data_IF_638677325518
#
_entry.id   IF_638677325518
#
_cell.length_a   1.000
_cell.length_b   1.000
_cell.length_c   1.000
_cell.angle_alpha   90.00
_cell.angle_beta   90.00
_cell.angle_gamma   90.00
#
_symmetry.space_group_name_H-M   'P 1'
#
loop_
_entity.id
_entity.type
_entity.pdbx_description
1 polymer ?
#
# COMPACT_ATOMS: atom_id res chain seq x y z
N UNK A 1 -2.92 -17.74 60.66
CA UNK A 1 -2.14 -17.93 60.03
C UNK A 1 -1.48 -16.36 59.36
N UNK A 2 -0.95 -15.71 59.33
CA UNK A 2 -0.31 -14.67 58.49
C UNK A 2 -0.22 -14.56 57.57
N UNK A 3 -1.05 -14.11 56.32
CA UNK A 3 -0.83 -14.61 54.97
C UNK A 3 0.87 -13.68 54.78
N UNK A 4 1.38 -14.95 54.26
CA UNK A 4 3.15 -14.36 53.84
C UNK A 4 2.59 -13.59 52.14
N UNK A 5 3.30 -12.20 52.29
CA UNK A 5 3.18 -11.69 51.03
C UNK A 5 4.01 -12.07 50.04
N UNK A 6 3.77 -12.47 48.80
CA UNK A 6 4.44 -12.26 47.68
C UNK A 6 5.35 -11.24 46.79
N UNK A 7 4.33 -10.20 46.83
CA UNK A 7 4.63 -9.20 46.07
C UNK A 7 3.75 -7.40 46.87
N UNK A 8 4.76 -6.62 47.32
CA UNK A 8 4.52 -5.12 48.05
C UNK A 8 4.30 -4.17 47.19
N UNK A 9 3.11 -3.40 47.64
CA UNK A 9 2.99 -2.41 46.94
C UNK A 9 2.47 -1.10 47.95
N UNK A 10 3.83 -0.19 47.74
CA UNK A 10 3.23 1.01 48.53
C UNK A 10 2.49 2.09 47.58
N UNK A 11 0.90 2.19 47.82
CA UNK A 11 0.26 3.09 47.47
C UNK A 11 0.29 4.61 47.34
N UNK A 12 0.92 4.88 49.17
CA UNK A 12 0.70 6.11 49.98
C UNK A 12 -0.61 6.74 49.62
N UNK A 13 -0.74 7.40 49.56
CA UNK A 13 -2.53 8.20 49.79
C UNK A 13 -3.37 8.45 48.58
N UNK A 14 -2.90 7.70 47.24
CA UNK A 14 -3.35 7.59 46.46
C UNK A 14 -5.18 6.82 46.76
N UNK A 15 -6.01 7.34 46.17
CA UNK A 15 -7.07 6.95 46.13
C UNK A 15 -7.90 6.72 44.85
N UNK A 16 -8.87 5.70 45.34
CA UNK A 16 -9.56 5.12 44.14
C UNK A 16 -9.81 6.02 42.88
N UNK A 17 -10.32 7.61 42.88
CA UNK A 17 -10.59 8.19 41.71
C UNK A 17 -9.08 8.69 41.33
N UNK A 18 -8.43 8.67 42.23
CA UNK A 18 -6.60 9.06 41.87
C UNK A 18 -6.39 7.82 40.80
N UNK A 19 -6.59 6.57 40.97
CA UNK A 19 -5.94 5.85 39.76
C UNK A 19 -5.33 4.10 41.03
N UNK A 20 -6.06 4.45 42.15
CA UNK A 20 -5.02 3.50 43.20
C UNK A 20 -5.27 1.85 42.46
N UNK A 21 -7.08 1.40 42.06
CA UNK A 21 -6.71 0.41 41.52
C UNK A 21 -6.66 -0.11 40.51
N UNK A 22 -5.55 0.88 39.71
CA UNK A 22 -4.98 0.76 38.66
C UNK A 22 -3.51 0.12 39.02
N UNK A 23 -3.12 0.57 39.77
CA UNK A 23 -1.75 0.52 40.53
C UNK A 23 -1.98 -1.09 41.34
N UNK A 24 -2.81 -1.54 42.28
CA UNK A 24 -3.32 -2.83 42.29
C UNK A 24 -3.46 -3.86 41.63
N UNK A 25 -4.57 -3.15 40.26
CA UNK A 25 -4.50 -4.37 39.16
C UNK A 25 -3.08 -4.72 38.61
N UNK A 26 -2.36 -3.63 38.10
CA UNK A 26 -0.84 -3.89 37.26
C UNK A 26 -0.07 -4.75 38.45
N UNK A 27 -0.14 -4.23 39.75
CA UNK A 27 0.98 -5.06 40.59
C UNK A 27 0.06 -6.91 40.89
N UNK A 28 -1.11 -6.86 41.19
CA UNK A 28 -1.58 -8.23 40.71
C UNK A 28 -1.62 -9.04 39.15
N UNK A 29 -1.17 -8.20 38.02
CA UNK A 29 -1.16 -8.55 37.00
C UNK A 29 0.38 -9.38 36.87
N UNK A 30 1.69 -9.08 37.88
CA UNK A 30 2.52 -9.66 37.87
C UNK A 30 2.76 -11.11 39.22
N UNK A 31 1.58 -11.62 39.80
CA UNK A 31 1.67 -12.17 40.47
C UNK A 31 0.76 -13.38 39.54
N UNK A 32 1.06 -15.08 39.85
CA UNK A 32 0.49 -16.18 39.56
C UNK A 32 -0.63 -16.00 40.46
N UNK A 33 -2.01 -17.12 40.31
CA UNK A 33 -3.39 -17.26 40.66
C UNK A 33 -2.90 -18.07 42.10
N UNK A 34 -3.10 -17.53 43.45
CA UNK A 34 -3.11 -17.83 44.33
C UNK A 34 -2.33 -16.88 45.51
N UNK A 35 -0.89 -16.42 44.80
CA UNK A 35 -0.02 -15.73 45.26
C UNK A 35 -0.91 -14.22 45.78
N UNK A 36 0.01 -13.89 47.12
CA UNK A 36 -0.51 -12.38 47.55
C UNK A 36 0.05 -11.42 47.02
N UNK A 37 -0.82 -10.53 47.07
CA UNK A 37 -0.47 -9.00 46.76
C UNK A 37 -0.57 -8.16 48.47
N UNK A 38 0.18 -7.83 49.21
CA UNK A 38 0.32 -6.32 50.25
C UNK A 38 0.10 -5.07 49.46
N UNK A 39 -0.77 -4.55 49.79
CA UNK A 39 -1.06 -3.19 49.44
C UNK A 39 -1.31 -1.89 50.95
N UNK A 40 0.36 -1.53 50.67
CA UNK A 40 0.34 -0.45 51.68
C UNK A 40 -0.17 0.58 51.09
N UNK A 41 -1.38 1.12 52.15
CA UNK A 41 -2.27 2.71 52.42
C UNK A 41 -2.64 3.28 53.22
N UNK A 42 -2.23 4.66 53.28
CA UNK A 42 -3.19 5.66 54.32
C UNK A 42 -4.28 5.89 53.86
N UNK A 43 -4.72 5.34 52.46
CA UNK A 43 -6.17 6.02 51.82
C UNK A 43 -7.77 5.49 52.62
N UNK A 44 -8.29 6.37 53.38
CA UNK A 44 -8.74 5.68 54.47
C UNK A 44 -10.27 5.02 54.28
N UNK A 45 -10.65 5.13 52.85
CA UNK A 45 -11.72 4.62 51.92
C UNK A 45 -11.57 3.34 51.17
N UNK A 46 -10.09 2.75 51.21
CA UNK A 46 -9.87 1.64 51.12
C UNK A 46 -10.13 0.48 51.94
N UNK A 47 -10.20 0.57 53.30
CA UNK A 47 -10.67 -0.50 53.97
C UNK A 47 -12.19 -1.22 53.48
N UNK A 48 -13.35 -0.40 52.37
CA UNK A 48 -14.46 -0.46 52.58
C UNK A 48 -14.21 -0.91 50.88
N UNK A 49 -13.72 -0.32 50.06
CA UNK A 49 -13.63 -0.25 48.24
C UNK A 49 -12.73 -1.43 47.96
N UNK A 50 -11.67 -1.69 48.49
CA UNK A 50 -10.86 -2.64 48.64
C UNK A 50 -11.16 -4.64 48.44
N UNK A 51 -12.16 -4.99 49.79
CA UNK A 51 -13.07 -6.05 49.63
C UNK A 51 -13.89 -5.99 48.57
N UNK A 52 -14.73 -5.12 48.29
CA UNK A 52 -15.58 -4.80 46.77
C UNK A 52 -15.38 -5.48 45.29
N UNK A 53 -13.74 -4.15 45.30
CA UNK A 53 -13.37 -4.34 44.42
C UNK A 53 -12.73 -5.71 43.97
N UNK A 54 -12.20 -6.27 44.91
CA UNK A 54 -11.26 -7.39 45.13
C UNK A 54 -12.45 -8.64 44.44
N UNK A 55 -13.34 -8.62 45.19
CA UNK A 55 -14.54 -9.68 44.14
C UNK A 55 -15.20 -9.41 43.26
N UNK A 56 -15.36 -8.11 43.31
CA UNK A 56 -15.62 -7.78 41.34
C UNK A 56 -14.54 -8.10 40.04
N UNK A 57 -13.24 -7.99 40.62
CA UNK A 57 -12.05 -8.64 39.76
C UNK A 57 -11.75 -10.00 40.02
N UNK A 58 -12.97 -10.62 40.19
CA UNK A 58 -12.49 -12.41 40.92
C UNK A 58 -11.40 -12.76 41.38
N UNK A 59 -10.74 -11.36 42.25
CA UNK A 59 -9.83 -12.02 43.39
C UNK A 59 -10.03 -12.19 44.94
N UNK A 60 -9.04 -12.41 45.63
CA UNK A 60 -10.06 -12.67 47.40
C UNK A 60 -9.17 -11.67 48.35
N UNK A 61 -10.45 -10.99 48.83
CA UNK A 61 -9.49 -10.39 50.29
C UNK A 61 -9.64 -10.84 50.85
N UNK A 62 -8.19 -11.31 51.42
CA UNK A 62 -7.69 -12.02 53.11
C UNK A 62 -8.16 -11.11 54.11
N UNK A 63 -7.96 -10.35 53.89
CA UNK A 63 -7.83 -8.72 55.90
C UNK A 63 -6.78 -7.60 55.36
N UNK A 64 -6.59 -6.91 56.58
CA UNK A 64 -6.01 -5.47 56.39
C UNK A 64 -5.34 -6.50 58.40
N UNK A 65 -4.11 -5.33 58.37
CA UNK A 65 -3.35 -5.21 59.52
C UNK A 65 -2.98 -3.96 59.49
N UNK A 66 -2.78 -3.25 60.46
CA UNK A 66 -2.06 -1.90 61.21
C UNK A 66 -0.52 -2.32 60.73
N UNK A 67 -0.30 -1.16 60.00
CA UNK A 67 1.58 -1.49 60.19
C UNK A 67 2.00 -0.05 60.45
N UNK A 68 2.80 0.47 61.57
CA UNK A 68 3.19 1.80 61.51
C UNK A 68 2.38 2.90 61.05
N UNK A 69 1.09 3.28 61.41
CA UNK A 69 0.51 4.26 61.32
C UNK A 69 -0.26 4.25 59.53
N UNK A 70 -0.11 2.97 58.83
CA UNK A 70 -0.74 2.68 57.69
C UNK A 70 -1.34 1.57 58.10
N UNK A 71 -2.29 1.01 57.20
CA UNK A 71 -2.69 -0.07 56.88
C UNK A 71 -2.35 -1.10 55.59
N UNK A 72 -1.81 -2.10 55.57
CA UNK A 72 -1.47 -3.11 54.93
C UNK A 72 -2.90 -4.01 54.78
N UNK A 73 -2.98 -3.92 53.26
CA UNK A 73 -4.29 -4.64 52.89
C UNK A 73 -3.57 -6.25 52.23
N UNK A 74 -4.54 -7.10 52.18
CA UNK A 74 -3.65 -8.58 51.23
C UNK A 74 -4.54 -9.11 50.93
N UNK A 75 -4.46 -9.02 49.51
CA UNK A 75 -4.79 -9.35 48.20
C UNK A 75 -4.95 -10.93 47.70
N UNK A 76 -5.31 -12.19 47.63
CA UNK A 76 -5.09 -12.90 46.77
C UNK A 76 -5.15 -12.86 45.25
N UNK A 77 -4.26 -13.24 44.53
CA UNK A 77 -4.81 -13.35 42.85
C UNK A 77 -5.30 -14.27 42.56
N UNK A 78 -6.31 -14.13 41.78
CA UNK A 78 -7.47 -15.01 41.00
C UNK A 78 -7.05 -15.59 39.54
N UNK A 79 -7.69 -16.15 39.32
CA UNK A 79 -7.41 -17.07 38.15
C UNK A 79 -8.56 -16.35 37.13
N UNK A 80 -9.12 -15.24 37.47
CA UNK A 80 -9.88 -14.65 36.05
C UNK A 80 -8.68 -14.01 35.21
N UNK A 81 -8.56 -13.57 34.37
CA UNK A 81 -7.22 -12.94 33.37
C UNK A 81 -8.04 -12.02 32.80
N UNK A 82 -7.66 -10.29 32.90
CA UNK A 82 -7.62 -9.20 32.24
C UNK A 82 -8.32 -9.19 31.21
N UNK A 83 -7.94 -9.90 30.09
CA UNK A 83 -7.54 -10.44 28.80
C UNK A 83 -7.95 -12.08 28.38
N UNK A 84 -8.64 -12.30 27.80
CA UNK A 84 -8.94 -14.07 27.21
C UNK A 84 -7.58 -14.07 26.27
N UNK A 85 -6.52 -14.60 26.47
CA UNK A 85 -5.74 -14.51 25.65
C UNK A 85 -4.83 -15.80 26.37
N UNK A 86 -4.07 -16.85 25.28
CA UNK A 86 -3.62 -17.88 25.85
C UNK A 86 -2.40 -17.30 25.37
N UNK A 87 -1.73 -15.83 25.08
CA UNK A 87 -0.23 -15.90 24.29
C UNK A 87 -0.12 -14.32 25.67
N UNK A 88 0.82 -14.31 25.91
CA UNK A 88 1.65 -13.01 26.31
C UNK A 88 1.97 -11.79 25.35
N UNK A 89 1.67 -10.76 25.71
CA UNK A 89 2.97 -9.64 24.84
C UNK A 89 3.83 -9.72 24.68
N UNK A 90 4.21 -9.09 23.67
CA UNK A 90 6.14 -9.27 23.22
C UNK A 90 6.83 -8.14 23.63
N UNK A 91 6.86 -7.88 25.21
CA UNK A 91 7.63 -7.01 25.46
C UNK A 91 8.95 -7.30 26.07
N UNK A 92 9.60 -5.62 25.93
CA UNK A 92 11.25 -5.47 25.51
C UNK A 92 11.61 -5.61 24.39
N UNK A 93 10.95 -5.19 23.20
CA UNK A 93 11.33 -5.39 21.37
C UNK A 93 11.89 -3.58 21.43
N UNK A 94 12.82 -3.79 21.06
CA UNK A 94 13.55 -2.46 20.91
C UNK A 94 13.99 -2.27 19.06
N UNK A 95 13.08 -1.30 18.34
CA UNK A 95 13.69 -1.56 17.27
C UNK A 95 15.03 -0.28 17.43
N UNK A 96 15.85 -0.89 15.74
CA UNK A 96 17.08 -0.21 15.60
C UNK A 96 16.73 1.67 14.97
N UNK A 97 16.64 2.52 15.98
CA UNK A 97 16.77 3.95 15.23
C UNK A 97 18.10 4.31 14.62
N UNK A 98 18.24 5.09 13.38
CA UNK A 98 19.40 5.10 13.71
C UNK A 98 19.66 6.84 12.66
N UNK A 99 20.30 7.73 13.10
CA UNK A 99 20.43 8.78 12.72
C UNK A 99 19.37 9.71 12.96
N UNK A 100 18.38 9.75 13.36
CA UNK A 100 17.15 10.65 13.92
C UNK A 100 16.14 9.82 13.01
N UNK A 101 16.25 8.85 12.42
CA UNK A 101 15.31 8.05 11.32
C UNK A 101 15.24 6.54 11.86
N UNK A 102 13.75 6.51 11.78
CA UNK A 102 13.20 5.22 12.20
C UNK A 102 12.01 4.68 10.73
N UNK A 103 12.89 4.34 9.42
CA UNK A 103 12.50 3.47 8.42
C UNK A 103 11.48 2.48 9.06
N UNK A 104 10.27 2.33 8.02
CA UNK A 104 9.00 1.59 7.80
C UNK A 104 9.85 -0.17 7.97
N UNK A 105 11.15 -0.79 7.41
CA UNK A 105 11.49 -1.81 7.30
C UNK A 105 12.39 -1.89 8.92
N UNK A 106 12.50 -0.78 9.42
CA UNK A 106 13.26 -1.21 10.56
C UNK A 106 12.49 -1.53 11.76
N UNK A 107 10.71 -1.32 11.58
CA UNK A 107 10.11 -1.77 12.50
C UNK A 107 9.50 -3.40 12.43
N UNK A 108 10.71 -4.30 11.44
CA UNK A 108 10.21 -5.58 11.49
C UNK A 108 11.18 -6.17 13.17
N UNK A 109 10.55 -6.29 13.85
CA UNK A 109 11.26 -6.71 15.47
C UNK A 109 10.14 -7.70 16.26
N UNK A 110 10.78 -8.40 17.30
CA UNK A 110 9.84 -9.48 17.36
C UNK A 110 9.08 -10.44 16.66
N UNK A 111 7.87 -10.39 17.00
CA UNK A 111 6.45 -10.85 16.61
C UNK A 111 6.24 -9.98 15.49
N UNK A 112 6.42 -8.75 15.30
CA UNK A 112 5.99 -8.09 14.05
C UNK A 112 6.86 -8.31 12.80
N UNK A 113 8.22 -8.87 12.98
CA UNK A 113 9.22 -9.57 11.93
C UNK A 113 8.37 -10.69 11.63
N UNK A 114 7.19 -11.85 11.96
CA UNK A 114 7.15 -12.59 11.62
C UNK A 114 5.80 -12.60 10.63
N UNK A 115 6.31 -12.70 9.37
CA UNK A 115 5.27 -12.49 8.11
C UNK A 115 4.18 -13.95 8.13
N UNK A 116 3.10 -13.82 8.80
CA UNK A 116 2.39 -15.12 8.57
C UNK A 116 2.15 -15.45 7.25
N UNK A 117 2.14 -16.75 7.16
CA UNK A 117 2.01 -17.71 5.76
C UNK A 117 0.39 -16.60 5.29
N UNK A 118 -0.54 -17.07 6.41
CA UNK A 118 -1.89 -17.41 6.18
C UNK A 118 -2.03 -16.23 7.11
N UNK A 119 -3.13 -14.99 7.02
CA UNK A 119 -3.38 -14.28 7.97
C UNK A 119 -4.80 -15.03 8.50
N UNK A 120 -5.34 -14.29 9.76
CA UNK A 120 -6.34 -14.82 10.02
C UNK A 120 -7.63 -13.70 10.43
N UNK A 121 -8.85 -14.18 9.64
CA UNK A 121 -9.47 -12.87 9.79
C UNK A 121 -10.15 -11.94 11.36
N UNK A 122 -10.20 -13.01 11.74
CA UNK A 122 -10.63 -12.55 13.24
C UNK A 122 -9.63 -11.54 13.69
N UNK A 123 -8.30 -11.46 13.23
CA UNK A 123 -7.12 -10.39 13.87
C UNK A 123 -7.83 -9.27 13.09
N UNK A 124 -8.34 -8.97 12.18
CA UNK A 124 -9.00 -7.91 11.56
C UNK A 124 -7.94 -6.71 11.94
N UNK A 125 -7.55 -5.18 12.49
CA UNK A 125 -7.37 -4.48 12.18
C UNK A 125 -6.31 -4.28 13.24
N UNK A 126 -5.95 -5.63 14.03
CA UNK A 126 -5.03 -5.97 14.51
C UNK A 126 -3.37 -5.62 14.29
N UNK A 127 -2.43 -4.83 14.52
CA UNK A 127 -0.95 -5.14 14.22
C UNK A 127 -0.59 -5.73 14.23
N UNK A 128 0.24 -6.57 13.38
CA UNK A 128 0.68 -7.84 12.82
C UNK A 128 2.08 -8.08 14.54
N UNK A 129 1.50 -9.38 15.16
CA UNK A 129 2.48 -8.87 16.10
C UNK A 129 1.72 -8.85 17.53
N UNK A 130 0.90 -8.14 17.37
CA UNK A 130 -0.20 -7.90 18.45
C UNK A 130 -0.51 -8.85 19.28
N UNK A 131 -1.02 -8.83 20.15
CA UNK A 131 -1.86 -10.39 21.04
C UNK A 131 -3.64 -9.93 20.75
N UNK A 132 -3.92 -10.93 19.71
CA UNK A 132 -5.24 -10.97 19.44
C UNK A 132 -6.34 -11.35 20.64
N UNK A 133 -7.26 -10.86 21.49
CA UNK A 133 -7.89 -11.63 22.46
C UNK A 133 -8.88 -12.50 21.92
N UNK A 134 -9.34 -13.51 22.34
CA UNK A 134 -10.06 -14.54 22.27
C UNK A 134 -11.59 -13.78 22.01
N UNK A 135 -12.32 -13.97 20.94
CA UNK A 135 -13.51 -13.31 20.17
C UNK A 135 -13.75 -12.74 19.59
N UNK A 136 -12.34 -11.62 19.51
CA UNK A 136 -12.68 -10.91 18.12
C UNK A 136 -13.37 -11.28 17.08
N UNK A 137 -14.12 -10.40 16.62
CA UNK A 137 -15.10 -10.50 15.49
C UNK A 137 -14.39 -10.68 13.90
N UNK A 138 -14.80 -11.94 13.01
CA UNK A 138 -14.07 -11.97 11.93
C UNK A 138 -14.16 -11.04 10.71
N UNK A 139 -12.97 -10.14 9.96
CA UNK A 139 -13.56 -9.15 9.19
C UNK A 139 -13.73 -9.67 7.33
N UNK A 140 -13.92 -8.97 6.83
CA UNK A 140 -13.89 -9.51 5.13
C UNK A 140 -12.93 -8.86 4.44
N UNK A 141 -11.53 -9.60 4.85
CA UNK A 141 -10.44 -9.56 4.27
C UNK A 141 -10.59 -10.69 3.64
N UNK A 142 -10.13 -10.68 2.18
CA UNK A 142 -10.25 -12.08 1.36
C UNK A 142 -8.49 -12.21 0.92
N UNK A 143 -7.99 -11.23 1.06
CA UNK A 143 -6.36 -11.45 0.37
C UNK A 143 -5.80 -11.82 1.65
N UNK A 144 -5.64 -13.38 2.21
CA UNK A 144 -4.92 -13.50 3.55
C UNK A 144 -3.69 -13.99 3.34
N UNK A 145 -3.08 -14.89 2.05
CA UNK A 145 -2.02 -15.62 1.66
C UNK A 145 -0.37 -14.83 1.37
N UNK A 146 0.05 -14.95 2.23
CA UNK A 146 1.46 -13.80 1.87
C UNK A 146 2.04 -14.02 1.23
N UNK A 147 2.00 -15.35 0.47
CA UNK A 147 2.08 -15.40 -1.10
C UNK A 147 1.50 -14.76 -2.33
N UNK A 148 0.82 -13.82 -1.88
CA UNK A 148 -0.64 -12.93 -3.00
C UNK A 148 -0.25 -11.48 -2.05
N UNK A 149 -0.16 -11.35 -1.43
CA UNK A 149 -0.13 -10.26 -0.37
C UNK A 149 0.84 -9.48 -0.13
N UNK A 150 2.25 -9.75 0.26
CA UNK A 150 3.36 -9.77 1.13
C UNK A 150 4.55 -9.34 0.00
N UNK A 151 4.99 -8.15 0.15
CA UNK A 151 6.18 -8.39 -0.72
C UNK A 151 7.30 -7.70 0.46
N UNK A 152 8.72 -7.93 -0.06
CA UNK A 152 9.67 -7.65 0.50
C UNK A 152 10.28 -6.47 0.50
N UNK A 153 10.43 -5.79 -1.14
CA UNK A 153 10.54 -4.41 -1.63
C UNK A 153 9.39 -3.27 -0.64
N UNK A 154 8.07 -3.40 -0.19
CA UNK A 154 7.06 -3.07 -0.07
C UNK A 154 7.35 -1.89 0.87
N UNK A 155 8.14 -1.79 2.02
CA UNK A 155 8.48 -1.18 2.47
C UNK A 155 9.67 -0.32 2.58
N UNK A 156 10.72 -0.24 1.53
CA UNK A 156 11.68 0.62 1.37
C UNK A 156 11.02 1.60 -0.04
N UNK A 157 10.22 0.75 -1.10
CA UNK A 157 9.14 1.63 -1.88
C UNK A 157 8.42 2.50 -1.10
N UNK A 158 8.06 2.43 -0.02
CA UNK A 158 6.71 3.40 0.58
C UNK A 158 8.34 3.96 1.21
N UNK A 159 9.23 4.13 1.78
CA UNK A 159 9.85 5.08 2.20
C UNK A 159 10.37 6.29 1.06
N UNK A 160 10.46 5.50 -0.30
CA UNK A 160 10.96 5.72 -1.42
C UNK A 160 10.48 6.90 -1.88
N UNK A 161 9.04 6.71 -1.77
CA UNK A 161 8.22 7.31 -2.20
C UNK A 161 7.00 8.58 -1.56
N UNK A 162 7.40 8.43 0.04
CA UNK A 162 6.89 9.35 0.70
C UNK A 162 7.86 10.57 0.95
N UNK A 163 9.57 10.25 0.77
CA UNK A 163 10.53 11.47 0.84
C UNK A 163 10.49 11.91 -0.85
N UNK A 164 9.64 11.03 -2.13
CA UNK A 164 10.59 11.87 -3.11
C UNK A 164 9.04 12.61 -3.57
N UNK A 165 8.02 13.06 -2.51
CA UNK A 165 7.11 13.21 -2.63
C UNK A 165 6.67 15.05 -3.33
N UNK A 166 6.00 15.32 -4.33
CA UNK A 166 6.06 16.77 -4.93
C UNK A 166 4.51 17.15 -4.99
N UNK A 167 4.16 18.52 -5.33
CA UNK A 167 2.99 19.22 -5.29
C UNK A 167 2.87 19.59 -6.89
N UNK A 168 2.02 19.21 -7.55
CA UNK A 168 1.58 19.41 -8.94
C UNK A 168 1.30 21.00 -9.23
N UNK A 169 0.67 21.68 -8.36
CA UNK A 169 0.61 22.89 -8.18
C UNK A 169 2.22 24.07 -8.09
N UNK A 170 2.58 23.71 -7.55
CA UNK A 170 3.90 24.55 -7.15
C UNK A 170 5.00 23.93 -7.69
N UNK A 171 5.68 22.91 -8.11
CA UNK A 171 6.41 22.08 -8.40
C UNK A 171 6.81 21.84 -9.89
N UNK A 172 5.60 22.08 -10.70
CA UNK A 172 5.34 22.24 -11.72
C UNK A 172 5.60 23.49 -12.45
N UNK A 173 6.51 23.93 -13.81
CA UNK A 173 6.73 25.43 -13.49
C UNK A 173 6.31 26.10 -14.78
N UNK A 174 4.53 26.26 -13.96
CA UNK A 174 3.28 26.29 -14.48
C UNK A 174 3.74 28.19 -15.83
N UNK A 175 4.28 28.75 -14.75
CA UNK A 175 4.47 30.13 -15.47
C UNK A 175 5.56 29.98 -16.82
N UNK A 176 6.15 29.05 -17.10
CA UNK A 176 6.81 28.94 -18.39
C UNK A 176 6.50 27.86 -19.56
N UNK A 177 4.77 27.91 -19.11
CA UNK A 177 3.97 27.08 -20.27
C UNK A 177 3.86 28.30 -21.08
N UNK A 178 4.54 28.43 -22.76
CA UNK A 178 3.87 29.19 -23.92
C UNK A 178 3.20 28.37 -24.72
N UNK A 179 2.44 29.85 -25.58
CA UNK A 179 1.25 29.01 -26.37
C UNK A 179 2.53 28.11 -27.25
N UNK A 180 1.97 27.48 -28.20
CA UNK A 180 2.58 26.48 -29.46
C UNK A 180 1.75 26.38 -30.25
N UNK A 181 2.11 25.80 -31.70
CA UNK A 181 0.81 25.51 -32.57
C UNK A 181 -0.31 24.45 -32.28
N UNK A 182 -1.02 25.29 -32.88
CA UNK A 182 -2.58 25.00 -32.14
C UNK A 182 -3.10 23.60 -32.62
N UNK A 183 -2.20 23.07 -33.64
CA UNK A 183 -2.55 21.65 -33.98
C UNK A 183 -1.51 20.58 -32.99
N UNK A 184 -0.42 20.85 -32.56
CA UNK A 184 0.90 20.10 -31.69
C UNK A 184 -0.01 20.93 -30.10
N UNK A 185 -0.73 21.62 -29.58
CA UNK A 185 -1.44 21.80 -28.64
C UNK A 185 -2.29 20.47 -28.48
N UNK A 186 -3.38 20.93 -29.53
CA UNK A 186 -4.42 19.46 -29.66
C UNK A 186 -3.91 18.08 -29.31
N UNK A 187 -2.69 17.62 -30.35
CA UNK A 187 -2.38 16.55 -29.82
C UNK A 187 -1.68 16.51 -27.93
N UNK A 188 -1.01 17.49 -28.08
CA UNK A 188 -0.22 17.47 -26.37
C UNK A 188 -1.69 17.21 -25.50
N UNK A 189 -2.60 18.03 -25.51
CA UNK A 189 -4.15 17.88 -24.64
C UNK A 189 -4.34 16.29 -25.25
N UNK A 190 -4.64 16.13 -26.41
CA UNK A 190 -5.23 14.47 -26.12
C UNK A 190 -4.38 13.22 -25.92
N UNK A 191 -3.27 13.55 -25.82
CA UNK A 191 -2.14 12.97 -25.19
C UNK A 191 -2.52 13.13 -23.60
N UNK A 192 -2.58 13.98 -23.11
CA UNK A 192 -2.81 14.28 -21.41
C UNK A 192 -3.81 13.96 -21.06
N UNK A 193 -5.21 14.29 -22.29
CA UNK A 193 -6.55 13.41 -21.99
C UNK A 193 -6.29 11.67 -21.76
N UNK A 194 -5.87 11.20 -22.99
CA UNK A 194 -5.40 9.57 -22.90
C UNK A 194 -4.77 9.36 -21.37
N UNK A 195 -3.88 9.72 -20.97
CA UNK A 195 -3.04 9.88 -19.67
C UNK A 195 -4.51 9.54 -18.73
N UNK A 196 -4.67 10.78 -18.16
CA UNK A 196 -5.56 11.02 -17.19
C UNK A 196 -6.63 10.04 -17.34
N UNK A 197 -7.56 9.40 -18.08
CA UNK A 197 -8.15 8.11 -18.02
C UNK A 197 -7.39 6.77 -17.92
N UNK A 198 -6.39 6.66 -18.25
CA UNK A 198 -5.20 5.73 -17.59
C UNK A 198 -4.86 5.45 -16.55
N UNK A 199 -4.81 7.30 -15.59
CA UNK A 199 -4.49 6.79 -14.39
C UNK A 199 -5.54 6.54 -13.07
N UNK A 200 -6.90 7.47 -13.99
CA UNK A 200 -7.88 6.23 -13.04
C UNK A 200 -7.88 5.08 -13.07
N UNK A 201 -7.71 4.63 -14.06
CA UNK A 201 -7.48 3.01 -13.60
C UNK A 201 -6.28 2.70 -12.63
N UNK A 202 -5.29 3.24 -12.74
CA UNK A 202 -4.10 2.81 -12.02
C UNK A 202 -4.61 3.32 -10.71
N UNK A 203 -5.15 4.27 -10.75
CA UNK A 203 -5.68 4.58 -8.68
C UNK A 203 -7.06 3.38 -8.74
N UNK A 204 -7.86 3.55 -9.47
CA UNK A 204 -8.85 2.61 -8.55
C UNK A 204 -8.45 1.13 -8.65
N UNK A 205 -8.07 0.47 -9.44
CA UNK A 205 -7.74 -0.91 -9.36
C UNK A 205 -6.66 -1.41 -7.64
N UNK A 206 -5.61 -0.74 -7.79
CA UNK A 206 -4.96 -1.00 -6.47
C UNK A 206 -6.17 -0.34 -5.11
N UNK A 207 -6.65 0.48 -5.40
CA UNK A 207 -7.75 0.87 -4.66
C UNK A 207 -8.87 0.33 -4.04
N UNK A 208 -9.11 -0.60 -4.16
CA UNK A 208 -10.09 -1.86 -4.49
C UNK A 208 -9.48 -2.87 -3.58
N UNK A 209 -8.13 -3.09 -3.87
CA UNK A 209 -7.64 -4.24 -3.05
C UNK A 209 -7.18 -3.51 -1.93
N UNK A 210 -6.43 -2.87 -1.40
CA UNK A 210 -6.26 -1.64 0.00
C UNK A 210 -7.36 -2.47 1.04
N UNK A 211 -8.50 -2.62 0.83
CA UNK A 211 -9.77 -2.70 1.46
C UNK A 211 -9.84 -4.40 1.84
N UNK A 212 -9.15 -5.12 0.89
CA UNK A 212 -8.89 -6.75 1.06
C UNK A 212 -8.27 -7.18 1.54
N UNK A 213 -6.75 -6.09 1.46
CA UNK A 213 -5.55 -6.90 1.85
C UNK A 213 -5.26 -6.83 3.89
N UNK A 214 -5.16 -8.03 4.36
CA UNK A 214 -5.35 -8.55 5.51
C UNK A 214 -4.09 -7.41 6.17
N UNK A 215 -4.21 -6.41 6.79
CA UNK A 215 -3.48 -5.76 7.59
C UNK A 215 -2.19 -6.33 8.14
N UNK A 216 -1.91 -7.18 8.26
CA UNK A 216 -0.80 -8.51 8.59
C UNK A 216 -0.05 -8.17 7.60
N UNK A 217 -0.32 -7.27 6.38
CA UNK A 217 0.53 -7.18 4.98
C UNK A 217 0.73 -5.83 5.14
N UNK A 218 0.81 -5.24 6.16
CA UNK A 218 0.77 -3.79 6.53
C UNK A 218 1.84 -2.92 5.62
N UNK A 219 2.75 -3.21 5.37
CA UNK A 219 3.89 -2.74 4.11
C UNK A 219 3.23 -2.55 2.74
N UNK A 220 2.56 -3.86 2.27
CA UNK A 220 2.06 -3.28 0.81
C UNK A 220 0.80 -2.63 0.89
N UNK A 221 0.16 -2.64 1.79
CA UNK A 221 -1.00 -1.62 2.17
C UNK A 221 -0.57 -0.10 2.22
N UNK A 222 0.40 0.22 2.93
CA UNK A 222 1.17 1.19 2.63
C UNK A 222 1.57 1.88 1.34
N UNK A 223 2.19 0.96 1.06
CA UNK A 223 2.70 1.44 -0.71
C UNK A 223 1.79 1.19 -1.71
N UNK A 224 0.88 0.87 -1.37
CA UNK A 224 -0.27 0.86 -2.74
C UNK A 224 -0.95 2.21 -2.32
N UNK A 225 -1.03 2.10 -0.60
CA UNK A 225 -1.23 3.92 -0.64
C UNK A 225 -0.74 4.81 -1.26
N UNK A 226 0.70 4.72 -1.09
CA UNK A 226 1.30 6.13 -1.88
C UNK A 226 1.40 5.81 -3.42
N UNK A 227 0.96 4.62 -3.89
CA UNK A 227 0.63 4.86 -5.19
C UNK A 227 -0.67 5.40 -6.09
N UNK A 228 -1.82 5.15 -4.85
CA UNK A 228 -2.99 5.81 -4.88
C UNK A 228 -2.69 7.66 -4.99
N UNK A 229 -2.09 7.88 -4.33
CA UNK A 229 -1.29 8.96 -3.84
C UNK A 229 -0.97 10.05 -4.94
N UNK A 230 -0.10 9.12 -5.65
CA UNK A 230 0.98 9.31 -6.88
C UNK A 230 0.08 9.32 -8.25
N UNK A 231 -1.10 8.58 -8.58
CA UNK A 231 -2.02 8.62 -9.15
C UNK A 231 -2.87 9.78 -9.70
N UNK A 232 -3.31 9.59 -8.20
CA UNK A 232 -4.39 11.47 -7.99
C UNK A 232 -3.34 12.36 -8.14
N UNK A 233 -2.49 13.25 -7.91
CA UNK A 233 -0.99 13.53 -8.51
C UNK A 233 -1.14 13.58 -10.31
N UNK A 234 -0.95 12.50 -10.72
CA UNK A 234 -0.80 12.70 -12.19
C UNK A 234 -2.07 13.04 -13.27
N UNK A 235 -3.31 12.54 -12.14
CA UNK A 235 -4.87 12.68 -12.83
C UNK A 235 -4.49 14.62 -13.49
N UNK A 236 -4.23 15.04 -11.81
CA UNK A 236 -4.45 16.50 -11.71
C UNK A 236 -3.35 17.43 -12.41
N UNK A 237 -1.92 16.59 -12.57
CA UNK A 237 -1.19 17.10 -13.47
C UNK A 237 -1.70 17.27 -15.12
N UNK A 238 -2.45 16.31 -15.61
CA UNK A 238 -2.77 15.85 -16.78
C UNK A 238 -3.73 16.80 -17.21
N UNK A 239 -4.64 16.54 -16.36
CA UNK A 239 -5.86 17.32 -16.47
C UNK A 239 -5.79 19.12 -16.64
N UNK A 240 -5.19 19.55 -15.65
CA UNK A 240 -4.03 20.58 -15.89
C UNK A 240 -3.35 20.82 -17.20
N UNK A 241 -2.62 20.50 -17.26
CA UNK A 241 -2.05 20.16 -18.64
C UNK A 241 -3.02 20.82 -19.88
N UNK A 242 -3.70 20.08 -20.08
CA UNK A 242 -4.43 19.57 -20.94
C UNK A 242 -5.51 21.17 -21.08
N UNK A 243 -5.48 21.65 -20.20
CA UNK A 243 -6.37 23.03 -19.76
C UNK A 243 -5.18 24.42 -19.69
N UNK A 244 -4.11 24.60 -19.57
CA UNK A 244 -4.03 25.40 -19.06
C UNK A 244 -3.37 26.62 -20.27
N UNK A 245 -3.17 25.60 -21.38
CA UNK A 245 -2.90 27.00 -23.00
C UNK A 245 -3.81 26.48 -23.71
N UNK A 246 -4.78 26.20 -23.35
CA UNK A 246 -6.27 26.61 -23.83
C UNK A 246 -6.85 25.16 -25.22
N UNK A 247 -6.05 24.54 -25.05
CA UNK A 247 -6.47 23.06 -25.61
C UNK A 247 -8.05 22.50 -25.16
N UNK A 248 -7.85 22.55 -23.91
CA UNK A 248 -8.69 21.30 -23.78
C UNK A 248 -8.72 19.80 -23.39
N UNK A 249 -9.65 19.43 -22.51
CA UNK A 249 -9.68 17.76 -22.50
C UNK A 249 -10.19 17.40 -23.73
N UNK A 250 -9.49 16.46 -24.36
CA UNK A 250 -10.01 16.25 -25.72
C UNK A 250 -11.11 14.52 -26.01
N UNK A 251 -10.58 13.21 -26.49
CA UNK A 251 -11.84 12.58 -26.61
C UNK A 251 -11.12 11.40 -26.08
N UNK A 252 -12.44 10.64 -24.97
CA UNK A 252 -12.21 9.63 -24.79
C UNK A 252 -12.87 8.72 -25.78
N UNK A 253 -11.92 7.55 -26.07
CA UNK A 253 -12.34 6.47 -27.26
C UNK A 253 -13.16 5.16 -26.30
N UNK A 254 -14.02 4.63 -27.14
CA UNK A 254 -14.63 3.34 -26.64
C UNK A 254 -13.77 1.99 -26.37
N UNK A 255 -12.47 2.41 -27.57
CA UNK A 255 -11.48 1.33 -26.97
C UNK A 255 -10.25 1.42 -26.06
N UNK A 256 -10.39 2.59 -25.39
CA UNK A 256 -9.28 3.03 -24.76
C UNK A 256 -10.38 2.82 -23.28
N UNK A 257 -11.98 3.26 -23.22
CA UNK A 257 -12.75 2.74 -22.34
C UNK A 257 -13.04 1.07 -21.62
N UNK A 258 -13.06 0.58 -22.71
CA UNK A 258 -12.95 -0.82 -22.74
C UNK A 258 -11.69 -1.59 -22.45
N UNK A 259 -10.86 -1.21 -22.61
CA UNK A 259 -9.13 -1.48 -22.13
C UNK A 259 -8.92 -1.36 -20.62
N UNK A 260 -9.72 -0.21 -20.28
CA UNK A 260 -9.20 0.30 -18.61
C UNK A 260 -10.47 -0.25 -17.86
N UNK A 261 -11.54 -0.84 -18.55
CA UNK A 261 -12.49 -1.70 -17.49
C UNK A 261 -12.23 -3.25 -17.82
N UNK A 262 -11.48 -3.83 -18.44
CA UNK A 262 -11.32 -5.01 -18.45
C UNK A 262 -9.81 -5.46 -17.47
N UNK A 263 -9.60 -4.06 -16.91
CA UNK A 263 -8.32 -4.24 -15.76
C UNK A 263 -9.13 -3.79 -14.35
N UNK A 264 -9.93 -2.83 -14.39
CA UNK A 264 -11.33 -2.76 -13.33
C UNK A 264 -12.27 -3.84 -12.86
N UNK A 265 -12.41 -4.77 -13.77
CA UNK A 265 -13.23 -5.87 -13.44
C UNK A 265 -12.19 -6.96 -13.11
N UNK A 266 -10.74 -7.00 -12.97
CA UNK A 266 -10.37 -8.44 -12.63
C UNK A 266 -10.58 -8.60 -10.70
N UNK A 267 -10.79 -9.88 -10.60
CA UNK A 267 -10.89 -10.29 -9.15
C UNK A 267 -9.93 -10.68 -8.65
N UNK A 268 -8.75 -11.06 -8.98
CA UNK A 268 -7.63 -11.63 -8.68
C UNK A 268 -6.27 -10.32 -8.47
N UNK A 269 -6.10 -10.45 -7.51
CA UNK A 269 -5.31 -9.21 -7.27
C UNK A 269 -3.84 -9.33 -7.81
N UNK A 270 -3.40 -10.68 -7.97
CA UNK A 270 -2.32 -10.45 -8.85
C UNK A 270 -2.37 -10.44 -10.53
N UNK A 271 -3.49 -11.48 -10.72
CA UNK A 271 -3.83 -10.55 -12.18
C UNK A 271 -3.95 -8.86 -12.26
N UNK A 272 -4.76 -8.15 -11.29
CA UNK A 272 -5.21 -6.95 -11.26
C UNK A 272 -3.22 -5.88 -11.50
N UNK A 273 -2.35 -6.74 -10.53
CA UNK A 273 -1.48 -6.04 -10.40
C UNK A 273 -0.35 -6.67 -11.71
N UNK A 274 -0.30 -7.51 -12.33
CA UNK A 274 0.20 -7.94 -13.01
C UNK A 274 0.34 -6.84 -14.67
N UNK A 275 -1.37 -7.06 -14.53
CA UNK A 275 -1.49 -6.62 -15.94
C UNK A 275 -1.43 -4.99 -16.07
N UNK A 276 -2.10 -4.68 -15.12
CA UNK A 276 -2.10 -3.13 -15.15
C UNK A 276 -0.33 -2.67 -14.77
N UNK A 277 0.59 -3.15 -13.72
CA UNK A 277 1.56 -2.38 -13.49
C UNK A 277 3.10 -3.43 -14.26
N UNK A 278 2.72 -4.37 -14.75
CA UNK A 278 3.92 -5.02 -15.52
C UNK A 278 3.92 -5.19 -16.79
N UNK A 279 2.72 -5.41 -17.32
CA UNK A 279 2.59 -5.07 -18.48
C UNK A 279 1.92 -3.29 -18.95
N UNK A 280 1.18 -2.93 -18.42
CA UNK A 280 0.65 -1.66 -18.67
C UNK A 280 1.18 -0.50 -17.96
N UNK A 281 1.64 -0.37 -16.90
CA UNK A 281 2.78 0.81 -16.48
C UNK A 281 3.92 0.93 -17.10
N UNK A 282 4.50 -0.34 -17.15
CA UNK A 282 5.82 -0.84 -17.33
C UNK A 282 5.70 -0.19 -19.50
N UNK A 283 5.09 -0.18 -20.02
CA UNK A 283 4.87 0.20 -20.96
C UNK A 283 4.37 1.48 -21.29
N UNK A 284 3.77 2.67 -19.79
CA UNK A 284 3.82 3.62 -19.65
C UNK A 284 5.17 4.67 -19.42
N UNK A 285 5.66 3.70 -18.94
CA UNK A 285 7.70 4.39 -18.46
C UNK A 285 8.03 4.86 -20.45
N UNK A 286 8.01 4.09 -20.88
CA UNK A 286 8.45 4.05 -22.25
C UNK A 286 7.69 5.43 -23.13
N UNK A 287 6.42 5.49 -22.36
CA UNK A 287 5.56 6.77 -23.26
C UNK A 287 5.82 7.74 -22.71
N UNK A 288 6.03 8.14 -21.20
CA UNK A 288 6.22 8.86 -20.69
C UNK A 288 8.11 9.91 -20.97
N UNK A 289 8.75 8.84 -20.91
CA UNK A 289 9.63 9.34 -21.66
C UNK A 289 9.91 9.80 -23.17
N UNK A 290 8.54 9.57 -24.36
CA UNK A 290 8.59 10.20 -25.29
C UNK A 290 8.15 11.18 -25.05
N UNK A 291 7.48 11.19 -24.19
CA UNK A 291 6.48 12.52 -24.49
C UNK A 291 7.67 13.96 -23.48
N UNK A 292 8.55 13.09 -22.83
CA UNK A 292 9.61 14.38 -22.02
C UNK A 292 10.50 14.76 -23.22
N UNK A 293 10.76 14.01 -24.10
CA UNK A 293 12.12 13.65 -25.25
C UNK A 293 11.37 14.60 -26.11
N UNK A 294 10.46 14.66 -26.66
CA UNK A 294 9.12 15.09 -27.62
C UNK A 294 8.80 16.65 -27.37
N UNK A 295 8.31 17.09 -26.22
CA UNK A 295 7.65 18.07 -25.85
C UNK A 295 8.51 19.36 -26.48
N UNK A 296 7.98 20.14 -26.73
CA UNK A 296 8.45 21.79 -27.42
C UNK A 296 8.88 22.48 -25.84
N UNK A 297 7.58 22.65 -24.59
CA UNK A 297 7.66 23.03 -23.53
C UNK A 297 8.37 22.68 -22.06
N UNK A 298 9.13 23.35 -21.38
CA UNK A 298 9.48 22.75 -20.35
C UNK A 298 8.33 21.93 -18.95
N UNK A 299 6.84 22.76 -19.42
CA UNK A 299 6.21 22.15 -18.10
C UNK A 299 5.58 20.93 -18.18
N UNK A 300 5.57 20.52 -20.11
CA UNK A 300 5.21 18.84 -20.02
C UNK A 300 6.51 17.88 -20.06
N UNK A 301 7.45 18.78 -20.40
CA UNK A 301 8.48 17.71 -20.01
C UNK A 301 8.76 17.65 -18.48
N UNK A 302 8.52 18.43 -17.63
CA UNK A 302 8.76 18.23 -16.27
C UNK A 302 7.59 17.23 -15.41
N UNK A 303 5.99 17.29 -15.90
CA UNK A 303 5.21 16.36 -15.81
C UNK A 303 5.87 15.57 -16.15
N UNK A 304 5.94 14.72 -17.60
CA UNK A 304 6.12 13.98 -17.48
C UNK A 304 7.54 13.01 -17.06
N UNK A 305 8.72 13.74 -16.34
CA UNK A 305 9.81 13.28 -16.32
C UNK A 305 9.45 12.70 -14.82
N UNK A 306 8.53 13.51 -13.68
CA UNK A 306 8.25 13.20 -12.32
C UNK A 306 6.74 11.68 -12.21
N UNK A 307 5.91 12.04 -13.20
CA UNK A 307 5.47 10.77 -13.39
C UNK A 307 6.09 9.69 -13.71
N UNK A 308 6.89 9.96 -14.65
CA UNK A 308 7.89 8.50 -15.00
C UNK A 308 8.61 8.12 -13.83
N UNK A 309 9.12 8.75 -12.65
CA UNK A 309 9.77 8.59 -11.60
C UNK A 309 8.98 7.80 -10.49
N UNK A 310 7.86 8.04 -10.09
CA UNK A 310 6.50 7.37 -9.28
C UNK A 310 6.39 6.78 -10.24
N UNK A 311 5.93 6.17 -11.49
CA UNK A 311 5.27 4.82 -12.04
C UNK A 311 7.06 4.12 -12.11
N UNK A 312 7.92 4.73 -11.76
CA UNK A 312 9.33 3.26 -11.90
C UNK A 312 9.55 2.41 -10.26
N UNK A 313 8.48 3.08 -9.67
CA UNK A 313 8.69 2.54 -8.34
C UNK A 313 7.17 1.54 -8.32
N UNK A 314 5.85 2.09 -8.50
CA UNK A 314 4.79 0.98 -9.10
C UNK A 314 5.44 -0.23 -9.49
N UNK A 315 6.10 -0.12 -10.88
CA UNK A 315 6.50 -1.17 -11.83
C UNK A 315 7.59 -2.10 -10.74
N UNK A 316 8.09 -1.50 -10.27
CA UNK A 316 9.20 -2.08 -9.53
C UNK A 316 8.51 -2.82 -8.25
N UNK A 317 7.73 -2.40 -7.39
CA UNK A 317 6.93 -3.36 -7.06
C UNK A 317 6.06 -4.46 -7.45
N UNK A 318 5.35 -4.32 -8.85
CA UNK A 318 5.38 -5.54 -9.45
C UNK A 318 5.81 -6.45 -9.57
N UNK A 319 7.11 -6.01 -10.31
CA UNK A 319 7.88 -7.35 -10.45
C UNK A 319 8.33 -7.83 -9.26
N UNK A 320 8.98 -6.98 -8.06
CA UNK A 320 9.41 -8.36 -7.14
C UNK A 320 8.04 -9.05 -6.77
N UNK A 321 7.54 -8.41 -6.20
CA UNK A 321 5.74 -9.42 -5.78
C UNK A 321 5.11 -10.34 -6.88
N UNK A 322 5.49 -10.06 -8.04
CA UNK A 322 4.90 -11.23 -8.73
C UNK A 322 5.88 -12.07 -9.20
N UNK A 323 7.23 -11.99 -9.47
CA UNK A 323 7.95 -13.09 -9.06
C UNK A 323 8.43 -13.60 -7.79
N UNK A 324 8.07 -13.49 -6.43
CA UNK A 324 7.72 -13.91 -5.10
C UNK A 324 6.66 -14.96 -5.35
N UNK A 325 5.04 -14.42 -5.66
CA UNK A 325 4.29 -14.83 -5.94
C UNK A 325 4.34 -16.44 -7.22
N UNK A 326 5.03 -15.96 -8.16
CA UNK A 326 5.36 -17.13 -9.18
C UNK A 326 6.23 -18.60 -8.23
N UNK A 327 7.19 -18.11 -7.51
CA UNK A 327 8.22 -18.64 -6.80
C UNK A 327 7.55 -19.66 -5.99
N UNK A 328 6.21 -19.02 -5.35
CA UNK A 328 5.05 -20.11 -4.67
C UNK A 328 4.44 -20.77 -5.25
N UNK A 329 3.91 -20.38 -6.40
CA UNK A 329 2.69 -21.40 -6.99
C UNK A 329 2.98 -21.47 -8.14
N UNK A 330 3.56 -22.80 -8.55
CA UNK A 330 4.34 -23.20 -9.70
C UNK A 330 2.71 -22.83 -11.47
N UNK A 331 1.47 -22.85 -11.07
CA UNK A 331 0.43 -22.55 -10.97
C UNK A 331 0.16 -21.22 -11.62
N UNK A 332 0.26 -20.50 -11.16
CA UNK A 332 0.35 -18.86 -11.25
C UNK A 332 0.78 -18.50 -12.71
N UNK A 333 1.76 -18.74 -12.83
CA UNK A 333 2.13 -18.77 -14.68
C UNK A 333 1.03 -19.04 -15.19
N UNK A 334 0.85 -20.01 -15.74
CA UNK A 334 -0.35 -20.78 -16.70
C UNK A 334 -1.39 -19.67 -16.10
N UNK A 335 -2.01 -19.23 -14.87
CA UNK A 335 -2.95 -18.44 -14.45
C UNK A 335 -2.62 -16.89 -15.04
N UNK A 336 -1.77 -16.45 -15.02
CA UNK A 336 -0.90 -15.01 -15.64
C UNK A 336 -1.66 -14.79 -17.49
N UNK A 337 -0.45 -15.50 -17.57
CA UNK A 337 -1.15 -16.16 -19.26
C UNK A 337 -2.23 -15.95 -19.42
N UNK A 338 -3.38 -16.66 -19.02
CA UNK A 338 -4.36 -17.10 -19.72
C UNK A 338 -5.11 -15.44 -19.09
N UNK A 339 -4.70 -14.85 -18.18
CA UNK A 339 -5.35 -13.62 -17.76
C UNK A 339 -4.71 -12.53 -19.40
N UNK A 340 -3.80 -12.78 -19.75
CA UNK A 340 -3.35 -11.62 -20.78
C UNK A 340 -4.07 -12.60 -22.08
N UNK A 341 -4.73 -13.37 -22.42
CA UNK A 341 -5.32 -14.26 -23.39
C UNK A 341 -7.10 -14.09 -23.32
N UNK A 342 -7.22 -14.15 -22.42
CA UNK A 342 -8.65 -13.25 -22.12
C UNK A 342 -8.69 -11.73 -22.17
N UNK A 343 -8.07 -11.28 -21.96
CA UNK A 343 -8.16 -9.79 -22.27
C UNK A 343 -7.95 -8.91 -23.38
N UNK A 344 -7.13 -10.21 -24.30
CA UNK A 344 -7.12 -9.80 -25.70
C UNK A 344 -7.62 -10.20 -26.55
N UNK A 345 -8.86 -11.16 -26.28
CA UNK A 345 -9.91 -11.93 -26.53
C UNK A 345 -11.06 -10.60 -26.67
N UNK A 346 -10.94 -10.16 -25.06
CA UNK A 346 -12.16 -9.10 -25.08
C UNK A 346 -11.70 -7.59 -26.07
N UNK A 347 -10.67 -7.70 -25.74
CA UNK A 347 -10.36 -6.09 -26.43
C UNK A 347 -10.66 -6.26 -28.43
N UNK A 348 -10.53 -8.02 -28.97
CA UNK A 348 -10.05 -8.10 -30.46
C UNK A 348 -11.03 -8.09 -30.86
N UNK A 349 -12.53 -7.91 -30.26
CA UNK A 349 -13.84 -7.20 -30.50
C UNK A 349 -13.85 -5.15 -31.07
N UNK A 350 -13.04 -4.69 -30.39
CA UNK A 350 -12.65 -3.36 -30.32
C UNK A 350 -11.82 -3.21 -31.45
N UNK A 351 -11.74 -3.19 -32.24
CA UNK A 351 -11.13 -2.69 -33.26
C UNK A 351 -9.70 -1.91 -33.37
N UNK A 352 -8.40 -2.36 -33.14
CA UNK A 352 -7.28 -1.20 -33.78
C UNK A 352 -7.16 -0.43 -32.26
N UNK A 353 -5.95 0.39 -32.22
CA UNK A 353 -5.13 1.21 -31.38
C UNK A 353 -5.63 2.17 -31.49
N UNK A 354 -6.13 3.08 -30.37
CA UNK A 354 -6.71 4.02 -30.50
C UNK A 354 -5.54 5.39 -31.38
N UNK A 355 -6.70 5.38 -32.53
CA UNK A 355 -5.81 6.48 -34.08
C UNK A 355 -5.75 7.62 -33.62
N UNK A 356 -6.16 8.02 -32.76
CA UNK A 356 -5.87 9.42 -32.37
C UNK A 356 -5.01 10.07 -31.25
N UNK A 357 -4.42 8.95 -30.50
CA UNK A 357 -3.23 8.83 -29.69
C UNK A 357 -2.14 8.70 -30.79
N UNK A 358 -2.26 7.66 -31.44
CA UNK A 358 -1.17 7.16 -32.61
C UNK A 358 -0.72 8.83 -33.41
N UNK A 359 -2.05 9.39 -33.87
CA UNK A 359 -1.82 10.67 -34.60
C UNK A 359 -1.26 11.75 -33.51
N UNK A 360 -1.34 11.83 -32.15
CA UNK A 360 -0.86 12.78 -31.15
C UNK A 360 0.53 12.49 -31.52
N UNK A 361 1.04 11.67 -30.88
CA UNK A 361 2.05 10.74 -30.87
C UNK A 361 3.42 11.40 -32.38
N UNK A 362 2.71 11.00 -32.96
CA UNK A 362 3.58 11.49 -34.65
C UNK A 362 3.76 12.91 -35.07
N UNK A 363 2.43 13.93 -33.99
CA UNK A 363 2.20 15.25 -34.30
C UNK A 363 3.75 16.05 -33.24
N UNK A 364 3.43 14.89 -32.02
CA UNK A 364 4.12 15.30 -30.95
C UNK A 364 6.01 15.44 -31.72
N UNK A 365 6.17 14.04 -32.18
CA UNK A 365 7.46 14.64 -32.64
C UNK A 365 7.81 15.14 -33.74
N UNK A 366 7.05 15.50 -34.45
CA UNK A 366 7.40 16.10 -35.45
C UNK A 366 7.45 17.91 -35.26
N UNK A 367 6.51 18.17 -34.16
CA UNK A 367 6.35 19.24 -33.67
C UNK A 367 5.96 20.29 -34.37
N UNK A 368 4.35 19.22 -35.12
CA UNK A 368 3.48 19.82 -35.30
C UNK A 368 3.12 19.10 -37.19
N UNK A 369 2.31 19.91 -38.21
CA UNK A 369 2.08 19.36 -38.99
C UNK A 369 2.81 19.68 -40.62
N UNK A 370 4.50 20.22 -40.35
CA UNK A 370 4.73 20.11 -41.53
C UNK A 370 5.26 18.85 -42.44
N UNK A 371 4.79 18.86 -43.42
CA UNK A 371 5.10 17.67 -43.88
C UNK A 371 6.51 17.04 -44.15
N UNK A 372 7.54 17.77 -44.42
CA UNK A 372 8.81 17.65 -44.38
C UNK A 372 9.25 16.75 -42.57
N UNK A 373 8.40 17.03 -41.81
CA UNK A 373 8.79 16.60 -40.27
C UNK A 373 8.30 15.06 -40.16
N UNK A 374 6.70 15.28 -40.44
CA UNK A 374 5.80 14.04 -40.63
C UNK A 374 6.64 12.86 -40.77
N UNK A 375 7.47 12.21 -41.84
CA UNK A 375 8.02 11.15 -41.95
C UNK A 375 9.26 10.68 -40.75
N UNK A 376 9.85 11.50 -39.95
CA UNK A 376 10.80 11.78 -38.43
C UNK A 376 9.87 11.64 -37.64
N UNK A 377 8.41 11.86 -37.30
CA UNK A 377 7.42 11.60 -35.89
C UNK A 377 6.78 10.16 -36.76
N UNK A 378 7.00 9.65 -37.88
CA UNK A 378 6.14 8.31 -37.75
C UNK A 378 7.13 7.51 -37.25
N UNK A 379 8.75 7.70 -38.13
CA UNK A 379 9.51 6.81 -37.16
C UNK A 379 9.69 6.72 -35.75
N UNK A 380 9.56 8.12 -34.94
CA UNK A 380 9.79 7.73 -34.13
C UNK A 380 8.56 7.00 -33.04
N UNK A 381 7.32 7.28 -33.48
CA UNK A 381 6.20 6.88 -33.31
C UNK A 381 6.32 5.07 -33.19
N UNK A 382 7.00 4.89 -34.64
CA UNK A 382 7.43 2.76 -34.22
C UNK A 382 8.78 2.60 -33.71
N UNK A 383 9.64 3.24 -33.63
CA UNK A 383 10.50 3.09 -32.44
C UNK A 383 9.98 2.74 -31.15
N UNK A 384 9.34 3.86 -30.67
CA UNK A 384 8.22 4.30 -29.13
C UNK A 384 7.57 2.61 -29.32
N UNK A 385 6.83 2.26 -30.32
CA UNK A 385 6.69 0.26 -30.30
C UNK A 385 7.42 -0.69 -30.25
N UNK A 386 8.34 -0.26 -31.02
CA UNK A 386 9.24 -1.40 -31.12
C UNK A 386 10.54 -1.55 -29.22
N UNK A 387 10.53 -0.19 -28.85
CA UNK A 387 11.28 -0.32 -27.63
C UNK A 387 10.17 -0.71 -26.25
N UNK A 388 8.78 -0.49 -26.87
CA UNK A 388 7.86 -1.02 -25.89
C UNK A 388 7.67 -2.41 -26.21
N UNK A 389 7.85 -3.12 -26.56
CA UNK A 389 8.18 -4.52 -27.36
C UNK A 389 8.74 -5.02 -26.43
N UNK A 390 9.94 -4.55 -26.44
CA UNK A 390 11.37 -5.34 -25.88
C UNK A 390 11.40 -4.84 -24.39
N UNK A 391 10.82 -4.09 -23.90
CA UNK A 391 11.33 -3.43 -22.92
C UNK A 391 9.72 -4.09 -21.59
N UNK A 392 8.82 -4.79 -22.59
CA UNK A 392 8.06 -5.71 -21.60
C UNK A 392 8.64 -7.00 -22.01
N UNK A 393 8.97 -7.40 -22.94
CA UNK A 393 9.83 -9.11 -22.58
C UNK A 393 10.47 -9.15 -21.88
N UNK A 394 11.82 -7.78 -21.52
CA UNK A 394 12.39 -7.76 -20.33
C UNK A 394 11.95 -7.87 -18.99
N UNK A 395 10.91 -7.11 -18.60
CA UNK A 395 10.22 -6.92 -17.86
C UNK A 395 9.07 -8.77 -17.48
N UNK A 396 8.69 -9.37 -18.83
CA UNK A 396 7.97 -10.84 -18.84
C UNK A 396 9.09 -11.60 -17.94
N UNK A 397 10.25 -11.27 -19.00
CA UNK A 397 11.69 -12.46 -18.32
C UNK A 397 12.03 -12.22 -17.10
N UNK A 398 11.91 -10.69 -16.53
CA UNK A 398 12.17 -10.62 -15.41
C UNK A 398 11.61 -10.81 -13.96
N UNK A 399 10.21 -11.68 -14.27
CA UNK A 399 9.61 -12.20 -13.83
C UNK A 399 9.17 -13.55 -13.54
N UNK A 400 9.76 -14.12 -14.84
CA UNK A 400 10.42 -15.63 -14.97
C UNK A 400 9.33 -16.21 -15.91
N UNK A 401 9.23 -15.81 -16.86
CA UNK A 401 8.62 -15.94 -18.37
C UNK A 401 9.80 -16.40 -19.23
N UNK A 402 9.58 -17.26 -19.83
CA UNK A 402 10.91 -18.01 -20.48
C UNK A 402 10.86 -16.72 -22.23
N UNK A 403 11.44 -16.91 -22.85
CA UNK A 403 11.86 -15.93 -24.01
C UNK A 403 10.80 -15.72 -25.44
N UNK A 404 10.04 -17.59 -25.08
CA UNK A 404 9.05 -17.42 -26.17
C UNK A 404 7.87 -17.28 -25.73
N UNK A 405 7.26 -17.30 -24.43
CA UNK A 405 5.97 -17.06 -24.19
C UNK A 405 6.39 -15.31 -24.24
N UNK A 406 7.19 -14.91 -23.36
CA UNK A 406 6.86 -13.10 -23.07
C UNK A 406 6.73 -12.49 -24.78
N UNK A 407 7.66 -13.32 -25.84
CA UNK A 407 6.98 -12.58 -27.17
C UNK A 407 5.91 -12.97 -26.93
N UNK A 408 5.05 -14.20 -27.29
CA UNK A 408 3.37 -14.38 -27.51
C UNK A 408 2.55 -13.19 -26.58
N UNK A 409 3.14 -13.07 -25.12
CA UNK A 409 2.40 -12.08 -24.41
C UNK A 409 2.66 -10.41 -24.76
N UNK A 410 3.30 -10.26 -25.59
CA UNK A 410 3.67 -8.79 -25.72
C UNK A 410 3.33 -8.50 -26.92
N UNK A 411 3.35 -9.69 -28.10
CA UNK A 411 2.62 -9.29 -29.03
C UNK A 411 0.88 -8.96 -28.88
N UNK A 412 0.27 -9.75 -27.83
CA UNK A 412 -0.95 -9.58 -27.83
C UNK A 412 -1.14 -8.45 -26.61
N UNK A 413 -0.87 -8.20 -26.26
CA UNK A 413 -0.50 -6.98 -25.14
C UNK A 413 -0.69 -5.17 -26.24
N UNK A 414 0.42 -5.25 -27.36
CA UNK A 414 1.09 -4.38 -28.34
C UNK A 414 -0.64 -3.43 -28.68
N UNK A 415 -1.90 -4.26 -29.41
CA UNK A 415 -2.56 -2.97 -29.73
C UNK A 415 -3.50 -2.26 -28.52
N UNK A 416 -3.27 -2.45 -27.43
CA UNK A 416 -4.13 -1.69 -26.26
C UNK A 416 -3.65 -0.47 -25.79
N UNK A 417 -2.22 -0.39 -25.52
CA UNK A 417 -1.69 0.84 -24.17
C UNK A 417 -2.76 0.76 -23.27
N UNK A 418 -2.03 -0.58 -22.23
CA UNK A 418 -2.42 -0.96 -20.99
C UNK A 418 -3.65 -1.97 -21.24
#
# INVERSE_FOLDING_TARGET
MEARADLVCDSGHLSSSGGLFILIARMLDRLLPGQVLEVLSSEPSLAHDLPAWARLTANRFLGSAKNNGRTSYFIEKGRAKRILTGESADWGQKAAIADDNFDTRAWLVGRAAVIPERAEPSHGFAPRGAVVEEGAPAFPFDVLEASHAWSESAAELYEQATAAYWDGSRDIPWSKLEPIDAELERAVCQLMTFLAENEYSALYVPAKWIARIHPHFAETVLFLSTQVSDEARHIEVFIKRALANGGGLQFSTASTQASLKSLLDQEDFLQASFLLSVLGEGTFLDLLKYIEAYSPEPVTREIARRTRIDESRHVHFALTHIRHALSRDAKLKQKLRRAVLDRASVLSEVKGLNPLVEESLVILASGGLLPERLPEGVNARSELYAVMHENRIKRLAAVGFDEREAEELSELHTPNFM
#
